data_IF_034202817619
#
_entry.id   IF_034202817619
#
_cell.length_a   1.000
_cell.length_b   1.000
_cell.length_c   1.000
_cell.angle_alpha   90.00
_cell.angle_beta   90.00
_cell.angle_gamma   90.00
#
_symmetry.space_group_name_H-M   'P 1'
#
loop_
_entity.id
_entity.type
_entity.pdbx_description
1 polymer ?
#
# COMPACT_ATOMS: atom_id res chain seq x y z
N UNK A 1 3.28 -21.51 -12.21
CA UNK A 1 2.56 -20.26 -11.66
C UNK A 1 1.75 -19.80 -13.03
N UNK A 2 2.36 -19.23 -13.67
CA UNK A 2 1.69 -18.83 -15.09
C UNK A 2 0.85 -19.38 -16.19
N UNK A 3 1.74 -20.32 -16.10
CA UNK A 3 0.79 -22.09 -17.50
C UNK A 3 -0.20 -22.63 -15.97
N UNK A 4 -0.61 -22.39 -14.83
CA UNK A 4 -0.92 -23.08 -14.30
C UNK A 4 -2.47 -22.31 -14.29
N UNK A 5 -2.47 -20.75 -13.82
CA UNK A 5 -3.32 -19.99 -13.81
C UNK A 5 -3.70 -19.92 -15.60
N UNK A 6 -3.02 -19.89 -16.36
CA UNK A 6 -3.92 -19.91 -17.88
C UNK A 6 -4.55 -21.08 -17.87
N UNK A 7 -4.38 -23.00 -17.61
CA UNK A 7 -5.03 -23.48 -17.84
C UNK A 7 -6.13 -23.68 -17.01
N UNK A 8 -6.00 -23.13 -15.85
CA UNK A 8 -7.48 -23.16 -14.75
C UNK A 8 -8.32 -22.24 -15.48
N UNK A 9 -7.92 -21.11 -16.42
CA UNK A 9 -8.48 -19.96 -17.12
C UNK A 9 -9.53 -20.87 -18.18
N UNK A 10 -8.43 -21.83 -19.03
CA UNK A 10 -9.50 -23.17 -19.98
C UNK A 10 -10.35 -23.44 -19.29
N UNK A 11 -10.21 -24.65 -18.40
CA UNK A 11 -11.08 -25.43 -17.92
C UNK A 11 -12.04 -24.81 -17.14
N UNK A 12 -12.37 -23.64 -16.59
CA UNK A 12 -13.84 -22.77 -15.24
C UNK A 12 -13.94 -22.15 -16.39
N UNK A 13 -13.72 -21.51 -17.64
CA UNK A 13 -14.10 -20.68 -18.50
C UNK A 13 -13.78 -19.21 -18.40
N UNK A 14 -13.75 -18.40 -19.39
CA UNK A 14 -13.30 -17.02 -19.02
C UNK A 14 -14.47 -15.69 -18.04
N UNK A 15 -15.34 -16.39 -18.06
CA UNK A 15 -16.33 -15.40 -17.08
C UNK A 15 -16.36 -15.89 -15.66
N UNK A 16 -14.97 -16.95 -15.56
CA UNK A 16 -15.09 -17.43 -14.01
C UNK A 16 -13.80 -17.08 -13.31
N UNK A 17 -12.63 -16.45 -14.21
CA UNK A 17 -11.64 -15.33 -13.34
C UNK A 17 -11.08 -14.44 -14.38
N UNK A 18 -10.53 -13.45 -14.28
CA UNK A 18 -10.43 -12.33 -14.36
C UNK A 18 -8.56 -11.59 -14.83
N UNK A 19 -7.91 -11.73 -15.40
CA UNK A 19 -6.77 -11.21 -15.38
C UNK A 19 -6.57 -9.65 -14.79
N UNK A 20 -6.04 -9.25 -13.89
CA UNK A 20 -5.74 -8.15 -13.40
C UNK A 20 -4.18 -7.77 -13.49
N UNK A 21 -3.27 -6.82 -14.30
CA UNK A 21 -2.14 -6.91 -14.96
C UNK A 21 -1.72 -5.61 -14.03
N UNK A 22 -0.66 -5.46 -13.05
CA UNK A 22 0.39 -4.52 -12.58
C UNK A 22 1.12 -4.31 -13.43
N UNK A 23 1.48 -2.93 -13.93
CA UNK A 23 2.81 -2.29 -15.07
C UNK A 23 2.88 -1.02 -14.27
N UNK A 24 4.42 -0.50 -14.87
CA UNK A 24 4.79 0.45 -14.62
C UNK A 24 4.83 1.67 -15.67
N UNK A 25 4.54 3.15 -15.24
CA UNK A 25 4.53 4.16 -16.17
C UNK A 25 5.49 4.61 -15.70
N UNK A 26 6.43 5.37 -16.18
CA UNK A 26 7.51 5.71 -15.12
C UNK A 26 7.60 7.34 -15.98
N UNK A 27 7.77 8.01 -15.43
CA UNK A 27 8.15 9.73 -16.22
C UNK A 27 9.78 10.21 -15.30
N UNK A 28 10.50 10.05 -16.46
CA UNK A 28 12.03 10.51 -15.66
C UNK A 28 12.18 11.79 -15.39
N UNK A 29 13.01 11.88 -14.48
CA UNK A 29 13.22 13.39 -14.26
C UNK A 29 13.64 14.00 -15.18
N UNK A 30 12.91 15.12 -15.31
CA UNK A 30 14.09 16.42 -16.11
C UNK A 30 13.38 16.20 -17.73
N UNK A 31 12.52 14.87 -18.00
CA UNK A 31 12.05 14.76 -19.34
C UNK A 31 10.03 15.20 -19.16
N UNK A 32 9.65 15.16 -18.11
CA UNK A 32 8.19 15.18 -18.00
C UNK A 32 7.28 14.80 -19.00
N UNK A 33 7.50 13.37 -19.08
CA UNK A 33 7.00 12.46 -20.31
C UNK A 33 6.88 11.19 -19.67
N UNK A 34 5.55 10.96 -19.89
CA UNK A 34 5.60 9.59 -19.59
C UNK A 34 6.02 8.25 -20.90
N UNK A 35 6.41 7.41 -20.11
CA UNK A 35 6.91 6.43 -20.74
C UNK A 35 6.51 4.99 -20.91
N UNK A 36 5.34 4.90 -21.75
CA UNK A 36 4.41 3.67 -21.86
C UNK A 36 4.87 2.04 -21.87
N UNK A 37 6.49 2.38 -22.82
CA UNK A 37 7.00 1.52 -23.66
C UNK A 37 7.25 0.03 -22.70
N UNK A 38 7.51 -0.11 -21.01
CA UNK A 38 7.62 -0.60 -20.36
C UNK A 38 6.60 -1.55 -20.39
N UNK A 39 5.01 -0.62 -19.90
CA UNK A 39 3.82 -1.32 -19.46
C UNK A 39 3.59 -2.15 -21.17
N UNK A 40 3.74 -1.98 -22.24
CA UNK A 40 3.92 -2.28 -23.47
C UNK A 40 4.43 -3.60 -23.33
N UNK A 41 5.77 -3.82 -22.99
CA UNK A 41 7.02 -4.65 -23.56
C UNK A 41 6.27 -5.97 -22.38
N UNK A 42 6.18 -5.73 -20.99
CA UNK A 42 5.80 -6.54 -19.68
C UNK A 42 4.14 -7.01 -20.32
N UNK A 43 2.88 -6.26 -20.99
CA UNK A 43 1.93 -6.73 -21.80
C UNK A 43 2.06 -7.86 -22.99
N UNK A 44 3.22 -7.60 -23.50
CA UNK A 44 3.24 -8.41 -24.92
C UNK A 44 3.88 -9.83 -24.38
N UNK A 45 4.46 -9.86 -23.15
CA UNK A 45 5.33 -10.97 -22.52
C UNK A 45 4.20 -11.68 -21.72
N UNK A 46 3.19 -11.09 -21.30
CA UNK A 46 2.47 -11.46 -20.88
C UNK A 46 1.09 -12.66 -21.63
N UNK A 47 1.06 -11.56 -22.75
CA UNK A 47 0.18 -12.42 -24.19
C UNK A 47 1.17 -13.84 -24.54
N UNK A 48 2.33 -13.29 -24.89
CA UNK A 48 3.31 -14.55 -25.17
C UNK A 48 3.32 -16.06 -24.63
N UNK A 49 2.72 -15.81 -23.06
CA UNK A 49 2.17 -16.56 -22.49
C UNK A 49 1.13 -17.54 -22.38
N UNK A 50 -0.02 -16.63 -23.54
CA UNK A 50 -1.47 -17.15 -23.35
C UNK A 50 -1.92 -16.63 -22.62
N UNK A 51 -1.99 -15.40 -22.19
CA UNK A 51 -3.01 -14.94 -21.02
C UNK A 51 -2.88 -12.99 -21.19
N UNK A 52 -4.41 -12.85 -21.56
CA UNK A 52 -4.49 -11.12 -21.99
C UNK A 52 -5.60 -10.61 -20.78
N UNK A 53 -4.64 -9.42 -20.43
CA UNK A 53 -5.25 -8.91 -19.18
C UNK A 53 -6.26 -8.09 -19.99
N UNK A 54 -7.47 -8.36 -18.69
CA UNK A 54 -8.67 -8.26 -18.58
C UNK A 54 -8.67 -6.69 -18.22
N UNK A 55 -8.05 -6.25 -17.19
CA UNK A 55 -7.24 -4.75 -16.68
C UNK A 55 -5.69 -4.81 -16.68
N UNK A 56 -5.70 -3.45 -17.00
CA UNK A 56 -4.25 -3.18 -16.54
C UNK A 56 -4.33 -2.12 -15.51
N UNK A 57 -3.78 -1.90 -14.51
CA UNK A 57 -3.51 -1.43 -12.87
C UNK A 57 -2.07 -0.37 -13.29
N UNK A 58 -2.13 0.44 -14.46
CA UNK A 58 -1.13 1.16 -14.67
C UNK A 58 -0.08 2.41 -13.45
N UNK A 59 0.56 1.61 -12.80
CA UNK A 59 1.57 2.65 -11.99
C UNK A 59 2.38 3.78 -12.11
N UNK A 60 2.00 4.62 -11.73
CA UNK A 60 2.76 6.05 -12.45
C UNK A 60 2.91 7.22 -10.91
N UNK A 61 3.56 7.82 -10.98
CA UNK A 61 3.79 8.89 -9.97
C UNK A 61 2.45 9.93 -10.56
N UNK A 62 1.89 10.34 -11.85
CA UNK A 62 1.11 10.85 -12.35
C UNK A 62 -0.17 10.20 -12.93
N UNK A 63 -1.34 11.31 -12.69
CA UNK A 63 -2.65 10.21 -13.94
C UNK A 63 -1.74 10.11 -15.37
N UNK A 64 -2.22 9.02 -16.32
CA UNK A 64 -1.54 9.18 -17.84
C UNK A 64 -2.28 9.81 -18.13
N UNK A 65 -1.27 10.73 -19.06
CA UNK A 65 -2.41 11.65 -20.11
C UNK A 65 -3.15 10.78 -21.25
N UNK A 66 -3.91 11.23 -22.07
CA UNK A 66 -4.56 10.77 -22.94
C UNK A 66 -4.14 10.14 -24.14
N UNK A 67 -3.12 10.94 -24.47
CA UNK A 67 -2.32 10.38 -25.34
C UNK A 67 -1.28 8.59 -24.85
N UNK A 68 -0.94 8.52 -23.94
CA UNK A 68 0.10 7.45 -23.22
C UNK A 68 -1.51 6.45 -22.77
N UNK A 69 -2.41 6.61 -22.18
CA UNK A 69 -3.48 5.45 -22.43
C UNK A 69 -4.39 5.18 -23.78
N UNK A 70 -4.57 6.10 -24.45
CA UNK A 70 -4.57 5.56 -25.73
C UNK A 70 -3.35 4.36 -26.69
N UNK A 71 -2.84 5.78 -26.10
CA UNK A 71 -0.84 4.26 -26.43
C UNK A 71 -0.69 3.22 -26.46
N UNK A 72 -1.20 2.95 -24.79
CA UNK A 72 -1.33 1.21 -24.01
C UNK A 72 -2.74 0.88 -24.29
N UNK A 73 -3.30 1.17 -24.35
CA UNK A 73 -4.83 0.60 -24.94
C UNK A 73 -4.68 -0.17 -26.52
N UNK A 74 -3.99 0.63 -27.57
CA UNK A 74 -3.93 0.36 -28.92
C UNK A 74 -2.78 -0.84 -28.55
N UNK A 75 -1.85 -0.63 -28.09
CA UNK A 75 -0.26 -1.68 -28.29
C UNK A 75 -0.47 -2.81 -27.16
N UNK A 76 -1.35 -2.87 -26.66
CA UNK A 76 -2.04 -3.98 -25.24
C UNK A 76 -3.34 -4.75 -26.17
N UNK A 77 -4.14 -3.99 -26.90
CA UNK A 77 -5.33 -4.57 -27.03
C UNK A 77 -6.28 -4.92 -26.23
N UNK A 78 -6.56 -4.14 -25.27
CA UNK A 78 -7.42 -3.68 -23.86
C UNK A 78 -8.29 -2.37 -23.80
N UNK A 79 -9.54 -2.02 -23.85
CA UNK A 79 -10.15 -1.21 -24.15
C UNK A 79 -9.74 0.00 -22.71
N UNK A 80 -10.00 1.49 -23.14
CA UNK A 80 -9.58 2.42 -22.93
C UNK A 80 -9.89 2.57 -21.50
N UNK A 81 -11.04 1.79 -21.13
CA UNK A 81 -11.43 1.91 -19.45
C UNK A 81 -10.84 1.06 -18.80
N UNK A 82 -10.33 -0.51 -19.40
CA UNK A 82 -9.79 -1.21 -19.07
C UNK A 82 -8.60 -0.78 -18.09
N UNK A 83 -7.97 0.58 -18.38
CA UNK A 83 -6.66 0.71 -18.22
C UNK A 83 -6.62 1.64 -16.77
N UNK A 84 -6.47 1.66 -15.75
CA UNK A 84 -6.72 2.24 -14.63
C UNK A 84 -5.19 2.62 -14.21
N UNK A 85 -5.47 4.26 -13.59
CA UNK A 85 -4.25 4.50 -12.89
C UNK A 85 -4.33 4.63 -11.17
N UNK A 86 -3.04 4.03 -11.37
CA UNK A 86 -2.50 4.14 -9.51
C UNK A 86 -1.50 4.65 -9.58
N UNK A 87 -1.95 5.91 -8.88
CA UNK A 87 -0.93 7.39 -8.98
C UNK A 87 -0.26 7.11 -7.22
N UNK A 88 0.97 7.76 -6.71
CA UNK A 88 0.70 7.65 -5.58
C UNK A 88 -0.03 8.91 -4.77
N UNK A 89 -0.27 8.17 -3.58
CA UNK A 89 -1.45 8.59 -2.51
C UNK A 89 -0.51 8.73 -1.28
N UNK A 90 -1.44 9.85 -0.89
CA UNK A 90 -1.19 9.92 0.58
C UNK A 90 -1.28 9.17 1.77
N UNK A 91 -2.25 8.17 1.49
CA UNK A 91 -2.65 7.19 2.58
C UNK A 91 -2.62 5.93 1.45
N UNK A 92 -2.43 4.83 2.14
CA UNK A 92 -3.16 3.80 0.96
C UNK A 92 -4.18 3.22 1.12
N UNK A 93 -5.40 3.50 1.90
CA UNK A 93 -6.54 3.67 2.34
C UNK A 93 -7.53 4.44 0.59
N UNK A 94 -6.51 5.41 -0.04
CA UNK A 94 -7.14 6.03 -1.31
C UNK A 94 -6.96 5.69 -2.12
N UNK A 95 -6.47 4.17 -2.32
CA UNK A 95 -6.33 3.57 -3.28
C UNK A 95 -7.88 2.63 -3.88
N UNK A 96 -8.30 2.19 -2.89
CA UNK A 96 -9.60 1.09 -3.18
C UNK A 96 -10.47 2.52 -3.84
N UNK A 97 -10.49 3.70 -2.89
CA UNK A 97 -11.27 4.82 -3.63
C UNK A 97 -11.10 5.83 -5.06
N UNK A 98 -10.17 5.41 -5.68
CA UNK A 98 -9.32 5.58 -7.01
C UNK A 98 -9.82 4.70 -7.71
N UNK A 99 -9.86 3.21 -7.82
CA UNK A 99 -10.08 2.10 -8.07
C UNK A 99 -11.43 2.19 -8.34
N UNK A 100 -12.04 2.51 -6.94
CA UNK A 100 -13.87 2.30 -7.15
C UNK A 100 -14.21 3.76 -9.05
N UNK A 101 -13.70 4.74 -8.29
CA UNK A 101 -13.93 6.19 -9.16
C UNK A 101 -14.31 5.70 -10.80
N UNK A 102 -12.71 4.82 -10.90
CA UNK A 102 -12.11 4.07 -12.61
C UNK A 102 -13.35 3.25 -12.78
N UNK A 103 -14.32 2.45 -11.98
CA UNK A 103 -15.01 1.68 -12.88
C UNK A 103 -14.09 0.26 -12.75
N UNK A 104 -13.59 0.18 -11.93
CA UNK A 104 -12.77 -1.39 -11.50
C UNK A 104 -14.09 -2.12 -11.28
N UNK A 105 -14.70 -1.87 -10.23
CA UNK A 105 -15.90 -2.99 -9.81
C UNK A 105 -16.77 -3.47 -10.55
N UNK A 106 -17.00 -2.39 -11.30
CA UNK A 106 -18.35 -2.54 -12.70
C UNK A 106 -17.50 -3.55 -13.98
N UNK A 107 -16.28 -3.13 -14.08
CA UNK A 107 -15.44 -4.39 -15.50
C UNK A 107 -15.23 -5.26 -14.33
N UNK A 108 -15.19 -5.36 -13.51
CA UNK A 108 -15.12 -6.56 -13.00
C UNK A 108 -16.20 -7.69 -12.52
N UNK A 109 -17.26 -6.90 -12.18
CA UNK A 109 -19.11 -7.07 -11.91
C UNK A 109 -19.12 -7.88 -13.71
N UNK A 110 -18.97 -7.00 -14.94
CA UNK A 110 -19.52 -7.56 -15.84
C UNK A 110 -18.62 -9.05 -16.59
N UNK A 111 -17.00 -8.80 -16.25
CA UNK A 111 -16.40 -9.19 -16.49
C UNK A 111 -16.72 -11.15 -16.04
N UNK A 112 -17.00 -10.87 -14.54
CA UNK A 112 -17.18 -12.37 -13.38
C UNK A 112 -18.70 -12.80 -14.03
N UNK A 113 -19.35 -12.23 -14.52
CA UNK A 113 -20.78 -12.17 -13.99
C UNK A 113 -21.21 -12.17 -12.76
N UNK A 114 -21.22 -11.25 -11.97
CA UNK A 114 -21.32 -11.21 -10.41
C UNK A 114 -21.24 -9.67 -10.28
N UNK A 115 -22.88 -9.78 -9.37
CA UNK A 115 -22.99 -8.27 -8.46
C UNK A 115 -22.10 -7.36 -7.67
N UNK A 116 -21.74 -6.67 -8.05
CA UNK A 116 -20.99 -6.63 -6.60
C UNK A 116 -21.57 -4.86 -6.38
N UNK A 117 -21.50 -4.62 -5.24
CA UNK A 117 -21.85 -2.99 -4.36
C UNK A 117 -21.39 -2.66 -3.59
N UNK A 118 -19.96 -2.07 -3.72
CA UNK A 118 -19.10 -1.20 -2.57
C UNK A 118 -19.02 -0.44 -1.96
N UNK A 119 -19.52 -0.54 -0.38
CA UNK A 119 -19.60 0.27 0.49
C UNK A 119 -18.60 1.60 0.62
N UNK A 120 -18.60 2.31 -0.57
CA UNK A 120 -17.50 3.65 -0.42
C UNK A 120 -17.40 4.65 0.42
N UNK A 121 -18.06 4.80 1.08
CA UNK A 121 -18.60 5.92 1.59
C UNK A 121 -18.46 5.68 3.30
N UNK A 122 -18.31 4.71 3.93
CA UNK A 122 -17.09 4.57 4.93
C UNK A 122 -16.05 4.52 5.20
N UNK A 123 -15.34 3.95 3.96
CA UNK A 123 -14.06 4.06 3.76
C UNK A 123 -13.92 5.28 3.45
N UNK A 124 -14.12 6.52 2.54
CA UNK A 124 -14.18 7.89 2.45
C UNK A 124 -14.47 8.28 4.25
N UNK A 125 -15.00 8.36 4.67
CA UNK A 125 -14.77 8.95 5.90
C UNK A 125 -14.39 8.81 6.45
N UNK A 126 -13.42 7.26 6.88
CA UNK A 126 -12.25 7.41 7.25
C UNK A 126 -11.21 7.60 6.69
N UNK A 127 -10.41 7.71 5.28
CA UNK A 127 -9.87 7.93 5.12
C UNK A 127 -9.74 9.98 5.13
N UNK A 128 -10.72 10.68 5.15
CA UNK A 128 -10.92 11.63 5.82
C UNK A 128 -10.45 12.26 6.71
N UNK A 129 -10.89 11.31 7.67
CA UNK A 129 -10.22 11.54 9.65
C UNK A 129 -8.52 11.14 9.06
N UNK A 130 -8.18 10.12 8.56
CA UNK A 130 -6.38 9.92 8.60
C UNK A 130 -6.29 10.91 7.74
N UNK A 131 -6.61 11.34 6.95
CA UNK A 131 -5.52 12.89 6.22
C UNK A 131 -5.78 13.64 7.06
N UNK A 132 -7.15 14.27 7.58
CA UNK A 132 -7.32 15.35 8.84
C UNK A 132 -6.73 15.35 9.96
N UNK A 133 -6.52 13.83 10.53
CA UNK A 133 -5.51 14.14 11.49
C UNK A 133 -4.10 13.93 11.05
N UNK A 134 -3.59 13.99 9.89
CA UNK A 134 -1.86 13.86 9.57
C UNK A 134 -1.73 15.62 8.83
N UNK A 135 -3.00 16.30 8.49
CA UNK A 135 -2.73 17.73 8.11
C UNK A 135 -2.52 18.71 9.17
N UNK A 136 -3.73 18.45 10.28
CA UNK A 136 -4.56 19.03 11.53
C UNK A 136 -4.53 18.51 12.41
N UNK A 137 -3.78 17.89 12.90
CA UNK A 137 -3.51 17.02 14.37
C UNK A 137 -4.52 17.97 15.46
N UNK A 138 -5.49 17.12 15.93
CA UNK A 138 -6.12 17.70 17.39
C UNK A 138 -5.43 17.60 18.61
N UNK A 139 -4.60 16.44 18.86
CA UNK A 139 -3.69 15.63 19.77
C UNK A 139 -2.26 14.57 19.06
N UNK A 140 -1.39 15.01 19.90
CA UNK A 140 -0.20 13.88 18.95
C UNK A 140 0.00 13.26 19.70
N UNK A 141 0.19 12.05 19.57
CA UNK A 141 0.81 10.84 20.98
C UNK A 141 2.35 10.36 19.46
N UNK A 142 3.41 10.35 20.50
CA UNK A 142 4.45 10.03 19.79
C UNK A 142 5.07 8.52 20.88
N UNK A 143 4.96 7.71 19.90
CA UNK A 143 5.20 6.37 19.92
C UNK A 143 6.84 5.64 19.37
N UNK A 144 7.50 5.07 20.56
CA UNK A 144 8.82 4.37 20.32
C UNK A 144 8.72 3.23 19.96
N UNK A 145 8.99 2.83 18.63
CA UNK A 145 8.75 1.44 18.12
C UNK A 145 10.40 0.91 18.53
N UNK A 146 10.55 -0.11 19.61
CA UNK A 146 12.12 -0.22 19.73
C UNK A 146 12.39 -1.79 19.37
N UNK A 147 12.76 -1.68 17.83
CA UNK A 147 12.71 -3.09 17.06
C UNK A 147 14.31 -3.27 16.87
N UNK A 148 14.55 -4.87 16.08
CA UNK A 148 15.82 -5.20 15.92
C UNK A 148 16.33 -4.57 14.42
N UNK A 149 15.04 -4.22 13.34
CA UNK A 149 15.39 -3.63 12.15
C UNK A 149 15.05 -2.99 11.89
N UNK A 150 15.86 -1.75 12.08
CA UNK A 150 15.78 -0.47 11.83
C UNK A 150 15.39 0.18 10.48
N UNK A 151 16.22 -0.36 9.56
CA UNK A 151 16.60 -0.05 8.20
C UNK A 151 15.34 -0.85 7.31
N UNK A 152 15.06 -1.55 8.17
CA UNK A 152 13.91 -2.16 7.46
C UNK A 152 12.20 -1.82 8.04
N UNK A 153 12.41 -1.00 7.39
CA UNK A 153 10.62 -0.48 7.75
C UNK A 153 9.58 -1.30 7.54
N UNK A 154 9.63 -2.21 6.52
CA UNK A 154 8.69 -3.13 6.38
C UNK A 154 8.30 -4.36 7.59
N UNK A 155 9.35 -4.26 8.69
CA UNK A 155 9.53 -5.23 9.59
C UNK A 155 8.21 -5.07 10.72
N UNK A 156 8.05 -3.64 10.41
CA UNK A 156 7.23 -3.51 11.45
C UNK A 156 5.79 -3.16 10.77
N UNK A 157 5.39 -3.08 9.66
CA UNK A 157 4.20 -2.86 8.88
C UNK A 157 2.76 -2.73 9.92
N UNK A 158 2.57 -3.73 10.18
CA UNK A 158 1.34 -4.23 10.92
C UNK A 158 1.45 -3.27 12.07
N UNK A 159 2.05 -3.05 12.71
CA UNK A 159 2.31 -2.56 13.96
C UNK A 159 2.12 -0.71 13.82
N UNK A 160 2.65 -0.43 12.89
CA UNK A 160 2.13 0.82 12.16
C UNK A 160 1.06 1.06 11.85
N UNK A 161 0.49 0.16 10.58
CA UNK A 161 -0.81 0.33 10.32
C UNK A 161 -2.15 0.39 11.58
N UNK A 162 -1.79 -0.63 12.99
CA UNK A 162 -2.84 -0.73 13.90
C UNK A 162 -2.85 0.60 14.56
N UNK A 163 -1.53 1.42 14.64
CA UNK A 163 -1.41 2.93 15.04
C UNK A 163 -2.16 3.52 13.97
N UNK A 164 -2.32 3.61 13.18
CA UNK A 164 -2.75 4.40 11.91
C UNK A 164 -4.06 4.31 11.90
N UNK A 165 -4.70 2.89 12.47
CA UNK A 165 -6.29 2.45 12.28
C UNK A 165 -6.71 3.05 14.29
N UNK A 166 -5.66 2.82 15.48
CA UNK A 166 -6.52 3.61 16.64
C UNK A 166 -5.99 5.23 16.36
N UNK A 167 -4.99 5.64 16.15
CA UNK A 167 -5.49 7.58 15.74
C UNK A 167 -6.44 7.70 15.10
N UNK A 168 -6.98 6.96 13.53
CA UNK A 168 -8.18 7.47 13.37
C UNK A 168 -9.71 6.90 13.44
N UNK A 169 -9.75 6.37 14.59
CA UNK A 169 -10.75 6.34 15.83
C UNK A 169 -10.52 6.93 16.85
N UNK A 170 -9.52 7.69 17.16
CA UNK A 170 -9.92 8.13 18.52
C UNK A 170 -9.81 9.80 17.94
N UNK A 171 -9.79 10.05 16.37
CA UNK A 171 -9.73 11.18 16.33
C UNK A 171 -8.48 12.49 16.58
N UNK A 172 -6.84 11.16 16.68
CA UNK A 172 -5.51 11.93 16.53
C UNK A 172 -4.18 11.19 15.45
N UNK A 173 -3.79 11.94 16.38
CA UNK A 173 -1.83 11.62 15.09
C UNK A 173 -1.06 10.61 16.28
N UNK A 174 -0.52 9.25 15.46
CA UNK A 174 0.11 8.36 16.40
C UNK A 174 1.27 9.11 15.48
N UNK A 175 2.12 9.56 15.73
CA UNK A 175 3.42 9.47 15.72
C UNK A 175 4.80 8.18 16.02
N UNK A 176 5.08 7.21 14.93
CA UNK A 176 5.73 6.13 15.78
C UNK A 176 7.32 6.36 14.79
N UNK A 177 7.92 6.50 15.89
CA UNK A 177 9.48 6.50 15.58
C UNK A 177 10.17 4.93 15.64
N UNK A 178 10.94 4.26 14.97
CA UNK A 178 11.50 2.98 14.95
C UNK A 178 13.15 3.74 15.59
N UNK A 179 13.03 2.79 16.62
CA UNK A 179 14.19 2.90 17.63
C UNK A 179 15.29 1.74 17.49
N UNK A 180 16.41 1.51 16.82
CA UNK A 180 17.24 0.07 16.46
C UNK A 180 17.54 -0.26 18.01
N UNK A 181 17.29 -1.14 18.55
CA UNK A 181 17.47 -1.77 19.78
C UNK A 181 19.22 -2.55 19.91
N UNK A 182 19.72 -2.41 18.54
CA UNK A 182 20.91 -3.05 18.51
C UNK A 182 21.88 -1.54 19.31
N UNK A 183 21.86 -0.61 19.66
CA UNK A 183 22.19 0.68 20.00
C UNK A 183 21.16 1.86 20.90
N UNK A 184 20.23 0.75 21.50
CA UNK A 184 19.37 1.79 21.92
C UNK A 184 19.98 2.46 23.01
N UNK A 185 20.25 4.06 23.67
CA UNK A 185 19.66 4.34 24.59
C UNK A 185 18.70 4.86 25.27
N UNK A 186 19.03 5.01 26.73
CA UNK A 186 17.23 5.02 27.31
C UNK A 186 17.14 6.65 26.97
N UNK A 187 18.04 7.73 26.84
CA UNK A 187 18.24 9.30 26.52
C UNK A 187 17.42 9.22 25.05
N UNK A 188 17.31 8.44 24.13
CA UNK A 188 16.58 8.42 23.05
C UNK A 188 15.11 8.26 23.56
N UNK A 189 14.67 7.96 24.52
CA UNK A 189 13.02 7.42 24.50
C UNK A 189 12.48 8.23 25.52
N UNK A 190 12.86 9.63 26.04
CA UNK A 190 12.84 11.06 26.65
C UNK A 190 11.47 11.39 25.90
N UNK A 191 11.69 11.63 24.88
CA UNK A 191 10.39 12.59 24.19
C UNK A 191 8.92 11.69 24.04
N UNK A 192 9.10 10.01 24.47
CA UNK A 192 8.04 9.43 23.67
C UNK A 192 7.21 8.95 24.78
N UNK A 193 5.38 9.36 24.39
CA UNK A 193 4.42 9.10 25.34
C UNK A 193 4.12 7.25 25.57
N UNK A 194 4.57 6.65 24.94
CA UNK A 194 4.35 5.38 24.83
C UNK A 194 5.62 4.73 23.90
N UNK A 195 6.13 3.43 24.46
CA UNK A 195 6.84 2.37 24.36
C UNK A 195 6.46 1.17 23.50
N UNK A 196 6.73 0.36 22.72
CA UNK A 196 6.31 -0.81 21.71
C UNK A 196 7.79 -1.76 22.04
N UNK A 197 7.95 -2.38 22.49
CA UNK A 197 9.22 -3.80 21.88
C UNK A 197 8.40 -4.90 21.49
N UNK A 198 8.55 -4.75 20.01
CA UNK A 198 7.91 -5.91 19.07
C UNK A 198 9.28 -7.10 19.56
N UNK A 199 8.32 -8.45 19.01
CA UNK A 199 9.32 -9.38 19.08
C UNK A 199 10.68 -9.24 18.27
N UNK A 200 11.34 -9.97 18.44
CA UNK A 200 12.98 -10.11 17.81
C UNK A 200 13.69 -11.37 17.70
N UNK A 201 13.25 -11.95 16.40
CA UNK A 201 14.29 -13.17 16.31
C UNK A 201 15.50 -12.80 16.35
N UNK A 202 16.44 -14.28 16.64
CA UNK A 202 18.15 -14.42 16.83
C UNK A 202 18.27 -13.66 18.02
N UNK A 203 19.69 -13.69 18.08
CA UNK A 203 20.40 -13.69 19.48
C UNK A 203 21.02 -12.06 19.33
N UNK A 204 20.62 -11.11 18.77
CA UNK A 204 21.07 -9.34 18.67
C UNK A 204 19.70 -8.89 19.13
N UNK A 205 20.30 -7.90 19.65
CA UNK A 205 19.38 -6.49 20.02
C UNK A 205 18.61 -6.27 21.57
N UNK A 206 18.63 -7.94 21.87
CA UNK A 206 18.01 -8.10 23.72
C UNK A 206 18.35 -6.98 24.23
N UNK A 207 19.75 -6.80 24.43
CA UNK A 207 19.97 -5.71 25.25
C UNK A 207 19.54 -4.26 25.58
N UNK A 208 19.39 -3.89 24.41
CA UNK A 208 18.50 -2.33 23.71
C UNK A 208 17.29 -2.80 24.36
N UNK A 209 16.36 -4.18 24.40
CA UNK A 209 14.58 -4.03 24.41
C UNK A 209 14.66 -4.08 25.93
N UNK A 210 15.48 -4.48 26.97
CA UNK A 210 15.61 -4.72 28.14
C UNK A 210 15.96 -3.20 28.49
N UNK A 211 17.03 -2.48 27.67
CA UNK A 211 16.79 -1.45 28.68
C UNK A 211 15.80 -0.67 28.23
N UNK A 212 14.82 -1.06 26.95
CA UNK A 212 13.68 0.19 26.93
C UNK A 212 12.41 0.08 27.80
N UNK A 213 11.58 -1.60 28.37
CA UNK A 213 11.40 -2.05 29.25
C UNK A 213 11.82 -1.48 30.41
N UNK A 214 13.14 -1.49 31.01
CA UNK A 214 13.60 -0.72 32.02
C UNK A 214 12.95 0.67 32.25
N UNK A 215 13.38 1.13 31.15
CA UNK A 215 13.38 2.78 31.30
C UNK A 215 11.77 2.93 31.61
N UNK A 216 10.64 2.64 30.54
CA UNK A 216 9.26 2.16 30.48
C UNK A 216 8.94 2.50 31.92
N UNK A 217 9.19 0.90 32.86
CA UNK A 217 9.22 0.92 34.33
C UNK A 217 9.52 1.97 34.94
N UNK A 218 10.83 2.12 34.94
CA UNK A 218 11.33 3.40 35.70
C UNK A 218 10.79 4.76 36.06
N UNK A 219 10.03 5.37 34.68
CA UNK A 219 9.74 6.06 34.39
C UNK A 219 7.92 6.87 34.23
N UNK A 220 6.87 5.23 34.50
CA UNK A 220 6.10 5.44 34.43
C UNK A 220 5.31 5.34 32.74
N UNK A 221 5.76 5.22 31.76
CA UNK A 221 5.82 4.97 30.93
C UNK A 221 4.60 3.92 30.15
N UNK A 222 3.67 4.20 29.70
CA UNK A 222 3.11 3.08 29.13
C UNK A 222 3.73 1.80 27.87
N UNK A 223 3.40 0.75 28.09
CA UNK A 223 4.69 0.18 27.59
C UNK A 223 3.96 -1.35 26.97
N UNK A 224 3.72 -1.43 25.50
CA UNK A 224 3.66 -3.15 25.04
C UNK A 224 4.63 -3.69 24.28
#
# INVERSE_FOLDING_TARGET
FIETVRQIRHEIGSSNIAFIHLTYVPSPAGINEQKSKPTQQSVKTLNKAGIFPDLIIARSSQVLTDQIRKKVAMFCNVEITSIIDNIDVSTIYEIPISFYKQGVHEILSSKLNIKVDPKIEELSKLVGVIKSNFFAPKKIINIAICGKYAELDDSYASIRESLVHVGANLDLLIKSTLIDSNDLNENYLKEFDGIIVPGGFGGKGYEGKIIAIKYARENNIPFL
#
